data_IF_279537818200
#
_entry.id   IF_279537818200
#
_cell.length_a   1.000
_cell.length_b   1.000
_cell.length_c   1.000
_cell.angle_alpha   90.00
_cell.angle_beta   90.00
_cell.angle_gamma   90.00
#
_symmetry.space_group_name_H-M   'P 1'
#
loop_
_entity.id
_entity.type
_entity.pdbx_description
1 polymer ?
#
# COMPACT_ATOMS: atom_id res chain seq x y z
N UNK A 1 -5.58 11.05 -1.75
CA UNK A 1 -6.27 9.47 -1.46
C UNK A 1 -5.70 9.05 -0.28
N UNK A 2 -6.17 8.68 0.21
CA UNK A 2 -6.00 7.40 1.33
C UNK A 2 -5.26 6.29 0.62
N UNK A 3 -4.33 5.44 0.97
CA UNK A 3 -3.78 4.69 0.64
C UNK A 3 -3.18 3.56 1.37
N UNK A 4 -3.80 2.52 1.95
CA UNK A 4 -3.87 1.34 2.39
C UNK A 4 -2.50 0.26 2.17
N UNK A 5 -1.80 0.64 2.58
CA UNK A 5 -0.62 -0.45 2.54
C UNK A 5 -1.19 -1.84 3.51
N UNK A 6 -1.39 -2.76 2.90
CA UNK A 6 -1.59 -4.15 3.11
C UNK A 6 -0.18 -5.68 3.13
N UNK A 7 0.22 -6.48 3.86
CA UNK A 7 1.14 -7.49 3.30
C UNK A 7 0.35 -8.10 2.15
N UNK A 8 1.36 -9.56 1.59
CA UNK A 8 0.83 -10.30 0.78
C UNK A 8 -0.61 -11.53 1.19
N UNK A 9 -1.11 -11.39 2.79
CA UNK A 9 -1.67 -11.98 2.93
C UNK A 9 -3.25 -10.89 3.21
N UNK A 10 -3.15 -10.10 3.40
CA UNK A 10 -4.01 -8.85 3.19
C UNK A 10 -4.52 -7.63 4.22
N UNK A 11 -2.95 -8.81 5.53
CA UNK A 11 -3.26 -7.36 6.91
C UNK A 11 -2.90 -6.20 6.26
N UNK A 12 -3.53 -5.09 7.01
CA UNK A 12 -3.17 -4.02 7.12
C UNK A 12 -1.77 -3.62 8.09
N UNK A 13 -1.15 -2.87 7.08
CA UNK A 13 0.35 -2.82 7.70
C UNK A 13 0.31 -1.13 8.13
N UNK A 14 -0.18 -0.54 7.39
CA UNK A 14 -0.41 0.98 7.89
C UNK A 14 -1.16 1.95 6.43
N UNK A 15 -1.26 3.24 6.84
CA UNK A 15 -2.21 3.67 5.46
C UNK A 15 -1.50 5.82 5.60
N UNK A 16 -1.91 5.86 4.25
CA UNK A 16 -1.14 7.29 4.80
C UNK A 16 -1.96 8.02 3.64
N UNK A 17 -2.09 9.57 3.41
CA UNK A 17 -2.86 10.89 2.95
C UNK A 17 -1.73 10.95 1.18
N UNK A 18 -1.87 10.55 0.13
CA UNK A 18 -1.08 10.81 -0.76
C UNK A 18 -1.38 11.12 -2.02
N UNK A 19 -1.06 11.71 -2.69
CA UNK A 19 -1.35 12.16 -4.16
C UNK A 19 -1.18 10.71 -5.60
N UNK A 20 -0.01 10.47 -4.78
CA UNK A 20 0.66 9.23 -5.90
C UNK A 20 0.49 8.37 -5.42
N UNK A 21 0.84 6.81 -6.53
CA UNK A 21 0.87 5.87 -6.35
C UNK A 21 2.06 5.29 -6.55
N UNK A 22 2.65 4.25 -6.00
CA UNK A 22 3.94 3.64 -6.75
C UNK A 22 3.38 2.74 -7.77
N UNK A 23 4.27 2.47 -8.52
CA UNK A 23 4.07 1.40 -9.41
C UNK A 23 4.01 -0.11 -9.06
N UNK A 24 3.71 -1.01 -9.84
CA UNK A 24 3.64 -2.65 -9.54
C UNK A 24 5.08 -2.64 -9.68
N UNK A 25 6.22 -3.87 -8.90
CA UNK A 25 7.31 -4.02 -8.33
C UNK A 25 8.64 -3.49 -8.02
N UNK A 26 8.03 -1.73 -7.62
CA UNK A 26 8.53 -1.14 -6.97
C UNK A 26 9.13 -1.89 -5.86
N UNK A 27 10.08 -1.27 -5.21
CA UNK A 27 10.52 -1.37 -3.99
C UNK A 27 10.29 -0.35 -2.72
N UNK A 28 9.66 -0.53 -2.14
CA UNK A 28 9.10 0.66 -1.04
C UNK A 28 9.26 0.59 0.40
N UNK A 29 9.81 0.99 0.90
CA UNK A 29 9.78 1.43 2.37
C UNK A 29 8.94 1.70 3.34
N UNK A 30 8.29 1.63 4.44
CA UNK A 30 7.05 2.05 5.14
C UNK A 30 7.92 2.29 6.62
N UNK A 31 7.58 3.17 6.87
CA UNK A 31 8.01 3.52 8.62
C UNK A 31 6.33 3.15 9.16
N UNK A 32 5.96 2.68 10.24
CA UNK A 32 4.87 2.49 10.99
C UNK A 32 5.77 2.75 12.52
N UNK A 33 4.74 2.91 13.38
CA UNK A 33 5.22 2.96 14.93
C UNK A 33 6.08 1.71 15.15
N UNK A 34 5.56 0.52 14.40
CA UNK A 34 6.05 -1.27 14.98
C UNK A 34 7.50 -1.19 14.32
N UNK A 35 7.84 -0.10 13.45
CA UNK A 35 9.16 -0.57 12.88
C UNK A 35 8.70 -0.36 11.27
N UNK A 36 10.27 -0.51 10.68
CA UNK A 36 10.40 -0.45 9.46
C UNK A 36 10.05 -1.45 8.46
N UNK A 37 8.99 -1.92 7.25
CA UNK A 37 9.29 -3.08 6.56
C UNK A 37 9.23 -2.43 4.54
N UNK A 38 10.11 -3.84 4.00
CA UNK A 38 10.50 -3.02 3.11
C UNK A 38 9.81 -4.23 2.09
N UNK A 39 9.56 -3.96 1.04
CA UNK A 39 9.22 -4.66 0.30
C UNK A 39 8.57 -4.69 -1.51
N UNK A 40 8.39 -5.56 -2.24
CA UNK A 40 7.79 -5.32 -3.70
C UNK A 40 6.29 -5.08 -3.32
N UNK A 41 6.57 -4.09 -4.30
CA UNK A 41 4.25 -3.56 -4.75
C UNK A 41 4.22 -5.02 -5.40
N UNK A 42 3.19 -5.62 -5.14
CA UNK A 42 2.74 -7.21 -6.21
C UNK A 42 0.99 -6.52 -6.30
N UNK A 43 0.54 -5.80 -6.19
CA UNK A 43 -0.50 -5.18 -6.13
C UNK A 43 -1.11 -4.10 -5.90
N UNK A 44 -1.89 -3.17 -6.80
CA UNK A 44 -2.34 -2.01 -6.61
C UNK A 44 -3.74 -2.29 -7.29
N UNK A 45 -5.04 -1.73 -6.33
CA UNK A 45 -5.99 -1.35 -6.23
C UNK A 45 -6.60 -0.31 -6.36
N UNK A 46 -7.86 0.39 -6.72
CA UNK A 46 -8.22 1.52 -6.35
C UNK A 46 -9.80 0.89 -6.09
N UNK A 47 -10.40 1.74 -5.29
CA UNK A 47 -11.63 1.69 -5.13
C UNK A 47 -12.18 3.23 -4.75
N UNK A 48 -13.24 3.31 -5.92
CA UNK A 48 -13.98 4.57 -5.55
C UNK A 48 -15.30 4.69 -4.99
N UNK A 49 -15.13 5.54 -4.10
CA UNK A 49 -16.39 5.36 -3.58
C UNK A 49 -17.53 6.58 -3.58
N UNK A 50 -18.59 6.60 -4.46
CA UNK A 50 -19.12 7.48 -4.98
C UNK A 50 -20.29 8.26 -3.90
N UNK A 51 -20.63 7.36 -2.93
CA UNK A 51 -21.49 7.73 -1.85
C UNK A 51 -20.68 8.73 -1.35
N UNK A 52 -19.13 8.91 -0.34
CA UNK A 52 -18.33 9.71 0.20
C UNK A 52 -17.75 10.01 -0.95
N UNK A 53 -17.83 10.44 -1.81
CA UNK A 53 -17.30 10.83 -3.11
C UNK A 53 -15.58 10.98 -3.00
N UNK A 54 -15.08 9.82 -2.53
CA UNK A 54 -13.49 10.08 -2.25
C UNK A 54 -13.34 8.65 -3.48
N UNK A 55 -11.77 8.36 -2.89
CA UNK A 55 -10.64 7.56 -3.74
C UNK A 55 -9.97 6.80 -2.67
N UNK A 56 -9.82 5.14 -2.59
CA UNK A 56 -8.81 4.62 -1.79
C UNK A 56 -8.27 3.71 -2.32
N UNK A 57 -6.87 3.58 -2.20
CA UNK A 57 -5.84 2.76 -2.94
C UNK A 57 -5.50 1.98 -1.74
N UNK A 58 -5.15 0.69 -2.57
CA UNK A 58 -4.96 -0.28 -1.52
C UNK A 58 -3.50 -0.95 -2.42
N UNK A 59 -2.70 -0.88 -1.40
CA UNK A 59 -1.01 -1.49 -2.04
C UNK A 59 -0.44 -2.42 -1.81
N UNK A 60 -0.93 -3.93 -2.01
CA UNK A 60 -0.33 -5.21 -1.31
C UNK A 60 1.00 -5.30 -1.67
N UNK A 61 2.12 -5.17 -0.63
CA UNK A 61 3.82 -5.53 -0.64
C UNK A 61 3.60 -6.75 -0.50
N UNK A 62 5.17 -7.58 -0.70
CA UNK A 62 5.55 -9.24 -0.19
C UNK A 62 7.28 -8.23 -0.15
N UNK A 63 7.21 -8.54 1.38
CA UNK A 63 8.04 -7.87 2.06
C UNK A 63 9.71 -9.51 2.49
N UNK A 64 8.49 -10.80 1.53
CA UNK A 64 9.72 -11.96 1.52
C UNK A 64 10.52 -12.07 0.08
N UNK A 65 10.10 -11.14 -0.66
CA UNK A 65 10.77 -11.18 -2.33
C UNK A 65 12.25 -10.46 -1.96
N UNK A 66 13.38 -11.11 -2.37
CA UNK A 66 14.52 -10.26 -2.23
C UNK A 66 14.85 -8.89 -2.98
N UNK A 67 15.26 -7.82 -2.69
CA UNK A 67 15.18 -6.70 -3.44
C UNK A 67 16.24 -7.11 -4.52
#
# INVERSE_FOLDING_TARGET
MIIDFDDYDGYNIASIIADKLPNLMDCITIKARCGQISGKVIRIEKEYDTIRNCVKAIVRIDYRIPK
#
